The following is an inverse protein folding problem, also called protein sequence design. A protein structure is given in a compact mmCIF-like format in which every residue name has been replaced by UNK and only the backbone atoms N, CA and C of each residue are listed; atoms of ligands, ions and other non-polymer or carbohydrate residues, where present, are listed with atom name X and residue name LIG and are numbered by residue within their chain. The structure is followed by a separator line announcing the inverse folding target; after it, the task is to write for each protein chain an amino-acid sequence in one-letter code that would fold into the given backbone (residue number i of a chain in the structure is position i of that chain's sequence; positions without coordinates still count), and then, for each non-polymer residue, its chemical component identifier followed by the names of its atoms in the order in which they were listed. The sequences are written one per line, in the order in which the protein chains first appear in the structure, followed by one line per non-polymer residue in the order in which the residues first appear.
data_IF_534234733451
#
_entry.id   IF_534234733451
#
_cell.length_a   1.000
_cell.length_b   1.000
_cell.length_c   1.000
_cell.angle_alpha   90.00
_cell.angle_beta   90.00
_cell.angle_gamma   90.00
#
_symmetry.space_group_name_H-M   'P 1'
#
loop_
_entity.id
_entity.type
_entity.pdbx_description
1 polymer ?
#
# COMPACT_ATOMS: atom_id res chain seq x y z
N UNK A 1 -10.30 2.75 39.15
CA UNK A 1 -10.83 2.08 37.68
C UNK A 1 -12.46 2.20 37.64
N UNK A 2 -12.57 2.94 36.19
CA UNK A 2 -13.92 3.33 36.18
C UNK A 2 -14.61 1.55 36.07
N UNK A 3 -16.63 2.02 36.18
CA UNK A 3 -17.17 0.97 36.34
C UNK A 3 -18.20 0.87 35.15
N UNK A 4 -18.28 -0.08 34.13
CA UNK A 4 -19.24 0.19 32.91
C UNK A 4 -19.97 -0.24 32.93
N UNK A 5 -21.43 -0.08 32.73
CA UNK A 5 -22.13 -0.76 32.20
C UNK A 5 -22.23 -1.28 30.46
N UNK A 6 -22.15 -0.10 30.02
CA UNK A 6 -22.06 -0.45 28.54
C UNK A 6 -20.90 0.13 27.91
N UNK A 7 -19.88 -0.62 27.21
CA UNK A 7 -18.58 -0.28 26.32
C UNK A 7 -18.44 -0.34 24.49
N UNK A 8 -18.61 0.70 23.86
CA UNK A 8 -18.61 0.40 22.34
C UNK A 8 -17.39 0.85 22.11
N UNK A 9 -16.72 -0.12 21.04
CA UNK A 9 -15.43 -0.18 20.56
C UNK A 9 -15.36 -0.31 18.93
N UNK A 10 -15.28 0.93 18.52
CA UNK A 10 -15.35 1.38 17.08
C UNK A 10 -14.11 0.54 16.10
N UNK A 11 -14.12 -0.10 15.45
CA UNK A 11 -13.33 -0.02 14.45
C UNK A 11 -12.37 -1.05 15.29
N UNK A 12 -12.86 -2.36 15.81
CA UNK A 12 -12.30 -3.38 16.91
C UNK A 12 -11.17 -3.99 15.67
N UNK A 13 -11.00 -4.06 15.16
CA UNK A 13 -10.13 -4.61 14.09
C UNK A 13 -8.74 -3.76 14.19
N UNK A 14 -8.97 -2.12 14.44
CA UNK A 14 -7.32 -1.19 14.47
C UNK A 14 -7.10 -0.97 16.37
N UNK A 15 -7.89 -2.23 16.95
CA UNK A 15 -7.59 -2.23 18.51
C UNK A 15 -6.93 -3.35 18.71
N UNK A 16 -5.95 -3.18 19.29
CA UNK A 16 -4.94 -4.49 20.27
C UNK A 16 -5.77 -5.07 21.30
N UNK A 17 -5.49 -6.46 21.26
CA UNK A 17 -6.63 -7.17 22.20
C UNK A 17 -6.41 -7.03 23.98
N UNK A 18 -5.33 -6.60 24.48
CA UNK A 18 -4.89 -5.84 25.41
C UNK A 18 -6.41 -4.74 25.99
N UNK A 19 -6.17 -4.22 25.44
CA UNK A 19 -7.68 -3.13 25.53
C UNK A 19 -8.84 -3.68 25.56
N UNK A 20 -9.56 -4.44 25.05
CA UNK A 20 -10.29 -5.25 24.70
C UNK A 20 -10.57 -6.10 26.03
N UNK A 21 -9.30 -6.69 26.44
CA UNK A 21 -9.15 -7.53 27.85
C UNK A 21 -9.34 -6.48 29.12
N UNK A 22 -8.71 -4.98 29.18
CA UNK A 22 -9.19 -3.96 30.11
C UNK A 22 -10.86 -3.94 29.70
N UNK A 23 -11.45 -3.55 28.77
CA UNK A 23 -13.02 -3.29 28.78
C UNK A 23 -14.02 -4.33 29.28
N UNK A 24 -13.32 -5.68 28.95
CA UNK A 24 -14.04 -6.79 29.76
C UNK A 24 -13.85 -7.08 31.08
N UNK A 25 -12.59 -6.35 31.58
CA UNK A 25 -12.51 -6.03 33.42
C UNK A 25 -13.58 -5.16 33.60
N UNK A 26 -13.88 -4.11 33.03
CA UNK A 26 -14.78 -2.82 33.68
C UNK A 26 -16.39 -3.21 33.73
N UNK A 27 -16.44 -4.29 32.64
CA UNK A 27 -18.49 -4.40 33.17
C UNK A 27 -18.15 -5.90 33.75
N UNK A 28 -17.44 -6.50 34.32
CA UNK A 28 -17.11 -7.83 35.10
C UNK A 28 -18.40 -7.54 36.16
N UNK A 29 -18.08 -6.30 36.67
CA UNK A 29 -18.59 -6.13 37.82
C UNK A 29 -20.53 -5.72 37.89
N UNK A 30 -20.39 -5.06 36.85
CA UNK A 30 -22.18 -4.96 36.46
C UNK A 30 -23.09 -5.25 35.83
N UNK A 31 -21.94 -6.61 35.09
CA UNK A 31 -22.82 -7.30 33.93
C UNK A 31 -23.20 -6.76 32.96
N UNK A 32 -22.12 -5.91 32.61
CA UNK A 32 -22.22 -4.51 31.36
C UNK A 32 -22.14 -5.57 30.02
N UNK A 33 -22.41 -4.65 28.70
CA UNK A 33 -22.32 -5.07 27.71
C UNK A 33 -20.93 -4.47 27.23
N UNK A 34 -20.44 -5.12 25.84
CA UNK A 34 -19.12 -4.67 25.05
C UNK A 34 -19.92 -4.65 23.58
N UNK A 35 -20.27 -3.66 22.90
CA UNK A 35 -20.54 -3.71 21.87
C UNK A 35 -18.74 -3.48 20.69
N UNK A 36 -18.94 -4.07 19.92
CA UNK A 36 -17.69 -4.33 19.01
C UNK A 36 -17.91 -3.90 17.26
N UNK A 37 -17.96 -2.72 17.24
CA UNK A 37 -18.28 -2.69 15.34
C UNK A 37 -16.75 -2.45 14.95
N UNK A 38 -16.85 -2.86 13.65
CA UNK A 38 -15.79 -2.62 12.62
C UNK A 38 -15.80 -3.53 11.23
N UNK A 39 -14.60 -3.09 10.20
CA UNK A 39 -14.72 -3.98 8.75
C UNK A 39 -13.44 -4.30 8.80
N UNK A 40 -13.57 -5.48 7.90
CA UNK A 40 -12.51 -5.88 7.87
C UNK A 40 -11.63 -5.29 6.81
N UNK A 41 -10.58 -4.64 7.03
CA UNK A 41 -9.93 -3.70 6.20
C UNK A 41 -8.83 -4.11 5.76
N UNK A 42 -7.90 -3.01 4.75
CA UNK A 42 -6.76 -3.64 3.70
C UNK A 42 -5.58 -3.79 3.98
N UNK A 43 -5.98 -4.31 6.06
CA UNK A 43 -4.64 -4.12 6.42
C UNK A 43 -4.70 -5.38 7.31
N UNK A 44 -5.63 -6.38 6.72
CA UNK A 44 -5.42 -8.10 6.64
C UNK A 44 -5.45 -8.69 5.61
N UNK A 45 -4.10 -9.34 5.84
CA UNK A 45 -4.06 -10.64 4.25
C UNK A 45 -4.34 -11.88 5.11
N UNK A 46 -4.79 -12.23 6.30
CA UNK A 46 -4.89 -13.15 7.38
C UNK A 46 -6.15 -13.37 8.54
N UNK A 47 -7.05 -12.78 8.18
CA UNK A 47 -8.29 -11.80 9.37
C UNK A 47 -8.23 -12.64 10.51
N UNK A 48 -8.13 -14.17 10.07
CA UNK A 48 -8.26 -15.12 11.13
C UNK A 48 -7.09 -15.03 12.02
N UNK A 49 -6.04 -14.08 11.87
CA UNK A 49 -4.38 -14.38 12.61
C UNK A 49 -5.19 -13.32 13.98
N UNK A 50 -6.01 -12.14 13.59
CA UNK A 50 -6.88 -11.44 14.52
C UNK A 50 -7.91 -11.84 15.81
N UNK A 51 -6.92 -11.14 16.67
CA UNK A 51 -7.44 -11.74 18.38
C UNK A 51 -8.97 -12.04 18.13
N UNK A 52 -9.73 -10.97 17.39
CA UNK A 52 -11.21 -11.15 16.95
C UNK A 52 -12.00 -12.17 16.70
N UNK A 53 -11.44 -12.87 15.94
CA UNK A 53 -11.56 -13.98 15.34
C UNK A 53 -11.81 -15.04 16.46
N UNK A 54 -10.52 -14.72 17.27
CA UNK A 54 -10.86 -16.28 18.67
C UNK A 54 -12.14 -15.84 19.19
N UNK A 55 -12.34 -14.82 19.66
CA UNK A 55 -13.40 -14.42 20.71
C UNK A 55 -14.99 -14.81 19.54
N UNK A 56 -15.01 -13.98 18.89
CA UNK A 56 -16.53 -13.69 18.26
C UNK A 56 -17.07 -14.51 16.97
N UNK A 57 -15.67 -15.46 16.22
CA UNK A 57 -15.84 -16.56 15.08
C UNK A 57 -15.71 -17.95 15.87
N UNK A 58 -14.56 -18.31 16.70
CA UNK A 58 -14.00 -19.38 17.15
C UNK A 58 -15.44 -19.96 18.20
N UNK A 59 -15.93 -19.07 18.66
CA UNK A 59 -16.96 -19.23 19.51
C UNK A 59 -16.36 -19.59 21.02
N UNK A 60 -15.50 -19.23 21.71
CA UNK A 60 -14.61 -20.19 22.82
C UNK A 60 -15.51 -19.89 24.20
N UNK A 61 -16.57 -18.63 23.98
CA UNK A 61 -17.88 -18.94 25.12
C UNK A 61 -18.96 -18.02 24.80
N UNK A 62 -20.11 -18.70 24.55
CA UNK A 62 -21.34 -18.41 24.70
C UNK A 62 -22.04 -17.07 24.79
N UNK A 63 -20.69 -16.10 25.60
CA UNK A 63 -21.74 -14.61 26.22
C UNK A 63 -20.86 -14.04 24.45
N UNK A 64 -20.18 -14.14 23.60
CA UNK A 64 -19.94 -13.70 22.66
C UNK A 64 -20.80 -14.15 21.49
N UNK A 65 -21.38 -12.92 20.69
CA UNK A 65 -22.06 -13.12 19.53
C UNK A 65 -21.20 -12.31 18.64
N UNK A 66 -21.72 -12.91 17.51
CA UNK A 66 -21.01 -12.49 15.97
C UNK A 66 -22.23 -12.33 15.08
N UNK A 67 -22.46 -10.71 14.05
CA UNK A 67 -23.08 -10.79 12.96
C UNK A 67 -22.35 -10.14 12.40
N UNK A 68 -22.50 -10.68 11.15
CA UNK A 68 -21.70 -10.61 9.94
C UNK A 68 -22.88 -10.45 8.72
N UNK A 69 -22.14 -8.91 7.72
CA UNK A 69 -23.14 -8.83 6.45
C UNK A 69 -22.52 -8.29 5.44
N UNK A 70 -22.39 -8.88 4.32
CA UNK A 70 -21.60 -7.77 3.26
C UNK A 70 -22.20 -6.90 2.64
N UNK A 71 -21.31 -5.59 2.72
CA UNK A 71 -21.82 -4.75 2.17
C UNK A 71 -22.64 -4.95 0.41
N UNK A 72 -22.04 -5.85 -0.05
CA UNK A 72 -23.03 -6.66 -1.09
C UNK A 72 -24.20 -7.02 -1.06
N UNK A 73 -24.28 -7.60 -0.01
CA UNK A 73 -25.70 -8.09 0.65
C UNK A 73 -26.63 -7.04 1.00
N UNK A 74 -26.39 -5.70 1.01
CA UNK A 74 -27.01 -4.37 1.31
C UNK A 74 -28.03 -3.96 -0.10
N UNK A 75 -29.25 -4.66 -0.10
CA UNK A 75 -30.38 -4.09 -0.95
C UNK A 75 -30.15 -2.56 -1.36
N UNK A 76 -29.82 -1.80 -0.03
CA UNK A 76 -29.65 -0.16 -0.12
C UNK A 76 -28.37 0.38 -0.66
N UNK A 77 -27.78 -0.46 -1.08
CA UNK A 77 -26.06 0.31 -1.22
C UNK A 77 -26.08 0.47 -2.81
N UNK A 78 -25.63 1.80 -3.07
CA UNK A 78 -26.11 1.81 -4.70
C UNK A 78 -25.16 0.92 -5.10
N UNK A 79 -25.56 0.14 -6.24
CA UNK A 79 -25.02 -0.47 -7.03
C UNK A 79 -23.42 0.36 -7.99
N UNK A 80 -24.04 1.15 -8.41
CA UNK A 80 -23.20 2.12 -9.20
C UNK A 80 -21.41 2.64 -8.25
N UNK A 81 -21.54 2.61 -7.10
CA UNK A 81 -20.32 2.99 -6.27
C UNK A 81 -20.21 1.69 -5.74
N UNK A 82 -21.03 0.36 -5.89
CA UNK A 82 -20.33 -0.86 -6.17
C UNK A 82 -19.03 -1.48 -7.04
N UNK A 83 -19.47 -1.12 -8.20
CA UNK A 83 -19.25 -1.06 -9.38
C UNK A 83 -17.95 -0.10 -9.40
N UNK A 84 -17.51 1.11 -8.88
CA UNK A 84 -17.04 2.03 -8.98
C UNK A 84 -15.58 1.38 -7.81
N UNK A 85 -16.21 0.66 -6.86
CA UNK A 85 -15.23 0.29 -5.69
C UNK A 85 -14.13 -0.79 -6.54
N UNK A 86 -14.86 -1.85 -7.21
CA UNK A 86 -14.43 -2.75 -7.66
C UNK A 86 -13.25 -2.27 -8.95
N UNK A 87 -13.43 -1.08 -9.17
CA UNK A 87 -12.66 -0.70 -10.21
C UNK A 87 -11.37 0.77 -9.67
N UNK A 88 -11.74 0.28 -7.87
CA UNK A 88 -10.42 1.51 -7.64
C UNK A 88 -10.17 0.27 -6.50
N UNK A 89 -10.31 -0.61 -6.17
CA UNK A 89 -9.76 -1.86 -5.50
C UNK A 89 -9.45 -3.46 -5.96
N UNK A 90 -8.05 -3.72 -5.37
CA UNK A 90 -7.81 -5.19 -5.76
C UNK A 90 -8.89 -5.76 -5.37
N UNK A 91 -8.91 -7.74 -6.07
CA UNK A 91 -9.31 -8.26 -5.58
C UNK A 91 -9.64 -8.89 -4.22
N UNK A 92 -8.48 -8.80 -3.32
CA UNK A 92 -8.49 -9.48 -2.07
C UNK A 92 -8.85 -8.08 -1.38
N UNK A 93 -8.45 -7.41 -1.33
CA UNK A 93 -9.18 -5.98 -0.88
C UNK A 93 -10.84 -5.85 -0.60
N UNK A 94 -11.34 -5.87 -2.03
CA UNK A 94 -12.74 -5.71 -2.19
C UNK A 94 -13.37 -6.89 -1.48
N UNK A 95 -13.11 -8.04 -1.73
CA UNK A 95 -13.48 -9.08 -1.26
C UNK A 95 -13.73 -9.03 0.95
N UNK A 96 -12.29 -8.46 1.07
CA UNK A 96 -12.41 -8.35 2.68
C UNK A 96 -13.21 -7.56 3.00
N UNK A 97 -13.38 -5.86 2.41
CA UNK A 97 -14.08 -4.96 2.56
C UNK A 97 -15.45 -5.19 2.85
N UNK A 98 -16.28 -5.76 1.16
CA UNK A 98 -17.11 -5.46 0.76
C UNK A 98 -18.21 -6.93 1.34
N UNK A 99 -17.47 -7.86 1.28
CA UNK A 99 -17.73 -9.33 1.33
C UNK A 99 -17.74 -9.97 2.47
N UNK A 100 -16.87 -9.41 3.43
CA UNK A 100 -16.17 -10.03 4.92
C UNK A 100 -16.20 -11.40 5.09
N UNK A 101 -15.46 -11.50 4.24
CA UNK A 101 -14.48 -12.79 4.25
C UNK A 101 -13.23 -13.14 5.12
N UNK A 102 -13.51 -14.46 5.93
CA UNK A 102 -12.43 -14.38 6.47
C UNK A 102 -11.36 -15.72 5.92
N UNK A 103 -11.75 -16.42 4.68
CA UNK A 103 -11.00 -17.31 3.92
C UNK A 103 -10.55 -16.74 2.95
N UNK A 104 -9.62 -15.62 3.06
CA UNK A 104 -8.97 -14.65 2.57
C UNK A 104 -7.84 -16.24 2.46
N UNK A 105 -7.55 -16.66 0.89
CA UNK A 105 -6.02 -17.68 0.89
C UNK A 105 -4.72 -16.58 0.82
N UNK A 106 -4.32 -16.67 2.17
CA UNK A 106 -3.18 -16.18 2.02
C UNK A 106 -1.99 -16.36 1.01
N UNK A 107 -2.11 -15.92 -0.30
CA UNK A 107 -0.36 -16.10 -0.96
C UNK A 107 0.44 -15.27 -0.23
N UNK A 108 1.86 -16.24 -0.10
CA UNK A 108 2.81 -15.63 0.65
C UNK A 108 3.18 -14.33 -0.43
N UNK A 109 3.13 -14.58 -1.61
CA UNK A 109 3.77 -13.15 -2.37
C UNK A 109 3.17 -12.01 -2.50
N UNK A 110 3.23 -10.93 -2.06
CA UNK A 110 2.47 -9.27 -1.91
C UNK A 110 1.62 -8.95 -3.27
N UNK A 111 2.81 -9.46 -4.51
CA UNK A 111 1.79 -8.89 -5.42
C UNK A 111 1.50 -9.93 -6.07
N UNK A 112 0.65 -10.86 -5.99
CA UNK A 112 0.39 -12.10 -6.54
C UNK A 112 0.06 -12.22 -7.48
N UNK A 113 -0.74 -11.21 -7.86
CA UNK A 113 -1.58 -10.97 -9.36
C UNK A 113 -0.78 -10.40 -10.49
N UNK A 114 0.47 -9.60 -10.15
CA UNK A 114 1.53 -9.78 -11.21
C UNK A 114 1.67 -11.03 -12.00
N UNK A 115 1.82 -11.00 -12.91
CA UNK A 115 2.00 -11.50 -14.09
C UNK A 115 3.05 -10.50 -15.21
N UNK A 116 3.45 -11.58 -16.64
CA UNK A 116 3.91 -11.50 -17.76
C UNK A 116 2.84 -10.31 -18.98
N UNK A 117 1.88 -10.25 -18.28
CA UNK A 117 0.77 -9.29 -18.85
C UNK A 117 0.79 -7.81 -18.52
N UNK A 118 1.80 -8.00 -17.16
CA UNK A 118 2.28 -6.51 -16.67
C UNK A 118 3.37 -5.71 -17.21
N UNK A 119 4.11 -6.82 -18.39
CA UNK A 119 5.61 -6.54 -18.95
C UNK A 119 5.52 -5.60 -20.23
N UNK A 120 5.61 -5.18 -20.60
CA UNK A 120 5.68 -4.90 -21.83
C UNK A 120 7.44 -4.68 -22.86
N UNK A 121 7.43 -5.73 -24.06
CA UNK A 121 8.76 -5.32 -24.17
C UNK A 121 8.92 -4.35 -25.42
N UNK A 122 9.97 -3.59 -25.12
CA UNK A 122 10.42 -2.73 -25.79
C UNK A 122 9.75 -1.41 -25.42
N UNK A 123 8.89 -1.42 -24.13
CA UNK A 123 8.22 -0.08 -23.72
C UNK A 123 9.54 0.83 -23.63
N UNK A 124 9.05 1.71 -24.87
CA UNK A 124 9.84 3.46 -25.30
C UNK A 124 8.99 4.39 -24.69
N UNK A 125 10.29 5.27 -24.44
CA UNK A 125 9.20 6.79 -23.73
C UNK A 125 8.15 7.39 -25.05
N UNK A 126 7.44 7.87 -24.68
CA UNK A 126 6.31 8.81 -25.12
C UNK A 126 6.21 10.00 -24.47
N UNK A 127 6.48 10.93 -25.68
CA UNK A 127 6.60 12.00 -25.67
C UNK A 127 5.97 13.09 -24.77
N UNK A 128 4.53 12.61 -25.25
CA UNK A 128 3.47 13.13 -24.71
C UNK A 128 2.99 13.03 -23.11
N UNK A 129 3.44 12.22 -22.67
CA UNK A 129 3.20 11.52 -21.26
C UNK A 129 4.47 12.32 -20.38
N UNK A 130 3.90 12.91 -19.55
CA UNK A 130 4.88 13.32 -18.21
C UNK A 130 5.75 12.53 -17.89
N UNK A 131 7.20 12.27 -17.04
CA UNK A 131 8.00 11.77 -16.84
C UNK A 131 8.21 12.43 -15.39
N UNK A 132 8.36 11.24 -14.46
CA UNK A 132 8.60 11.23 -13.16
C UNK A 132 9.83 10.45 -12.47
N UNK A 133 10.32 10.67 -11.44
CA UNK A 133 11.39 9.83 -11.36
C UNK A 133 11.54 9.74 -9.86
N UNK A 134 11.21 8.94 -9.40
CA UNK A 134 11.49 8.21 -8.03
C UNK A 134 12.25 7.77 -7.35
N UNK A 135 13.29 7.71 -6.25
CA UNK A 135 14.29 7.53 -5.70
C UNK A 135 13.94 6.51 -4.05
N UNK A 136 14.72 5.91 -3.78
CA UNK A 136 14.66 5.00 -2.51
C UNK A 136 16.05 5.04 -2.09
N UNK A 137 16.19 6.02 -1.12
CA UNK A 137 17.75 6.42 -0.83
C UNK A 137 18.27 5.12 0.42
N UNK A 138 19.51 4.42 -0.73
CA UNK A 138 20.08 3.11 -0.13
C UNK A 138 21.42 3.21 -0.21
N UNK A 139 22.01 3.29 0.78
CA UNK A 139 24.12 3.21 0.86
C UNK A 139 24.56 1.72 1.11
N UNK A 140 24.05 0.88 2.44
CA UNK A 140 23.74 -0.28 2.56
C UNK A 140 23.00 -1.23 1.98
N UNK A 141 22.13 -0.81 1.75
CA UNK A 141 20.89 -1.30 0.40
C UNK A 141 21.37 -0.88 -0.54
N UNK A 142 20.97 -1.29 -1.37
CA UNK A 142 21.14 -0.73 -3.25
C UNK A 142 20.25 0.19 -2.94
N UNK A 143 20.78 1.65 -3.78
CA UNK A 143 20.06 2.87 -4.06
C UNK A 143 19.22 2.73 -5.17
N UNK A 144 17.56 3.07 -5.44
CA UNK A 144 16.54 2.57 -6.02
C UNK A 144 15.79 3.50 -6.76
N UNK A 145 16.41 3.94 -7.96
CA UNK A 145 15.58 4.97 -9.06
C UNK A 145 14.88 4.80 -10.20
N UNK A 146 13.61 4.97 -10.09
CA UNK A 146 12.79 4.37 -11.52
C UNK A 146 12.01 5.49 -11.91
N UNK A 147 12.05 5.48 -13.86
CA UNK A 147 11.67 6.32 -14.01
C UNK A 147 10.10 5.97 -14.73
N UNK A 148 9.38 6.17 -14.44
CA UNK A 148 8.13 6.41 -14.63
C UNK A 148 7.10 7.21 -15.45
N UNK A 149 6.64 7.33 -16.47
CA UNK A 149 5.55 7.67 -17.25
C UNK A 149 3.60 7.47 -16.61
N UNK A 150 3.05 9.05 -15.98
CA UNK A 150 1.73 8.53 -15.91
C UNK A 150 1.09 9.06 -16.68
N UNK A 151 -0.16 8.61 -17.97
CA UNK A 151 -1.45 8.49 -18.23
C UNK A 151 -2.43 9.28 -17.63
N UNK A 152 -2.34 10.54 -17.29
CA UNK A 152 -3.87 10.37 -15.92
C UNK A 152 -4.89 10.88 -16.60
N UNK A 153 -5.51 10.13 -18.00
CA UNK A 153 -6.84 10.41 -18.62
C UNK A 153 -7.03 8.99 -18.59
N UNK A 154 -6.00 7.73 -19.18
CA UNK A 154 -6.65 6.49 -19.04
C UNK A 154 -6.22 5.83 -17.20
N UNK A 155 -5.63 6.69 -16.74
CA UNK A 155 -5.50 6.31 -15.57
C UNK A 155 -4.11 4.96 -15.75
N UNK A 156 -3.32 4.96 -16.35
CA UNK A 156 -1.77 4.06 -16.78
C UNK A 156 -0.89 4.51 -16.00
N UNK A 157 -0.11 3.87 -15.33
CA UNK A 157 1.21 4.22 -15.23
C UNK A 157 2.15 2.90 -15.72
N UNK A 158 3.37 3.88 -16.45
CA UNK A 158 4.30 2.93 -17.10
C UNK A 158 5.41 2.78 -16.43
N UNK A 159 6.42 2.25 -15.80
CA UNK A 159 7.79 1.94 -15.62
C UNK A 159 8.77 1.94 -16.90
N UNK A 160 9.15 2.92 -16.94
CA UNK A 160 10.43 2.89 -18.94
C UNK A 160 11.52 2.72 -18.85
N UNK A 161 12.40 3.05 -17.12
CA UNK A 161 13.47 3.05 -17.17
C UNK A 161 14.29 3.17 -15.64
N UNK A 162 15.00 2.03 -15.29
CA UNK A 162 15.59 1.99 -14.21
C UNK A 162 17.21 2.01 -13.36
N UNK A 163 17.30 2.59 -12.28
CA UNK A 163 18.45 2.20 -12.46
C UNK A 163 18.44 1.68 -10.42
N UNK A 164 19.18 0.74 -10.08
CA UNK A 164 19.00 0.33 -8.91
C UNK A 164 20.48 -0.67 -9.26
N UNK A 165 21.23 0.12 -7.89
CA UNK A 165 22.81 -0.36 -7.52
C UNK A 165 22.86 -0.26 -6.12
N UNK A 166 23.84 -1.21 -5.45
CA UNK A 166 24.72 -1.18 -4.20
C UNK A 166 25.60 0.36 -3.92
N UNK A 167 25.64 0.79 -3.23
CA UNK A 167 27.07 1.92 -3.22
C UNK A 167 27.11 2.76 -4.32
N UNK A 168 25.83 3.27 -4.41
CA UNK A 168 25.49 4.37 -5.85
C UNK A 168 25.35 5.97 -5.03
N UNK A 169 26.64 6.54 -5.77
CA UNK A 169 26.89 8.29 -5.00
C UNK A 169 25.73 8.53 -5.63
N UNK A 170 25.72 9.45 -5.12
CA UNK A 170 24.96 10.66 -5.21
C UNK A 170 24.95 11.57 -6.66
N UNK A 171 26.72 11.95 -7.24
CA UNK A 171 26.87 12.45 -8.64
C UNK A 171 26.42 11.07 -9.60
N UNK A 172 27.27 10.01 -9.65
CA UNK A 172 26.35 9.15 -10.41
C UNK A 172 24.69 8.77 -10.72
N UNK A 173 24.36 8.92 -9.71
CA UNK A 173 22.88 9.29 -9.91
C UNK A 173 22.31 10.76 -10.31
N UNK A 174 22.46 11.62 -10.13
CA UNK A 174 22.74 12.99 -10.34
C UNK A 174 22.86 13.42 -12.30
N UNK A 175 24.41 12.39 -12.06
CA UNK A 175 24.57 12.40 -13.72
C UNK A 175 23.50 11.33 -14.46
N UNK A 176 23.54 10.41 -14.44
CA UNK A 176 22.54 9.49 -15.21
C UNK A 176 21.17 10.33 -15.21
N UNK A 177 20.84 10.79 -14.40
CA UNK A 177 19.07 10.96 -14.41
C UNK A 177 19.67 12.23 -15.26
N UNK A 178 20.57 13.61 -15.50
CA UNK A 178 20.98 14.18 -16.11
C UNK A 178 20.83 13.57 -17.55
N UNK A 179 21.91 12.36 -17.86
CA UNK A 179 22.22 11.40 -19.15
C UNK A 179 20.61 11.36 -19.93
N UNK A 180 19.34 11.17 -19.28
CA UNK A 180 18.17 10.92 -19.53
C UNK A 180 17.49 11.35 -20.84
N UNK A 181 16.89 11.41 -22.11
CA UNK A 181 16.61 11.72 -22.69
C UNK A 181 14.73 12.48 -22.33
N UNK A 182 14.65 12.45 -21.25
CA UNK A 182 13.50 12.75 -20.96
C UNK A 182 13.33 14.54 -20.27
N UNK A 183 12.10 14.91 -20.67
CA UNK A 183 11.65 15.77 -19.95
C UNK A 183 10.54 15.59 -18.31
N UNK A 184 11.93 15.34 -17.70
CA UNK A 184 11.12 15.09 -16.21
C UNK A 184 10.23 16.45 -15.14
N UNK A 185 9.06 16.22 -15.13
CA UNK A 185 8.23 17.01 -14.22
C UNK A 185 8.61 17.06 -12.92
N UNK A 186 8.25 16.00 -12.12
CA UNK A 186 8.41 15.71 -11.04
C UNK A 186 9.51 14.82 -10.41
N UNK A 187 10.16 15.28 -9.22
CA UNK A 187 10.94 13.86 -8.75
C UNK A 187 10.40 13.51 -7.28
N UNK A 188 10.40 12.46 -6.79
CA UNK A 188 9.81 12.15 -5.85
C UNK A 188 10.57 10.92 -4.90
N UNK A 189 11.06 10.91 -3.69
CA UNK A 189 11.28 10.16 -2.57
C UNK A 189 10.59 9.61 -1.39
N UNK A 190 11.38 9.03 -0.74
CA UNK A 190 11.03 8.54 0.44
C UNK A 190 11.04 9.73 1.61
N UNK A 191 10.16 9.19 2.78
CA UNK A 191 10.13 10.26 3.68
C UNK A 191 11.11 10.46 4.29
N UNK A 192 12.51 9.43 4.46
CA UNK A 192 13.48 9.36 4.90
C UNK A 192 14.78 9.92 4.59
N UNK A 193 14.62 10.30 2.96
CA UNK A 193 15.24 11.38 2.17
C UNK A 193 15.36 12.70 2.96
N UNK A 194 14.79 13.11 4.09
CA UNK A 194 14.77 14.37 4.91
C UNK A 194 15.62 14.26 6.13
N UNK A 195 16.04 12.75 6.44
CA UNK A 195 16.83 12.41 7.90
C UNK A 195 18.37 12.53 7.15
N UNK A 196 19.15 13.16 8.16
CA UNK A 196 20.73 13.51 7.54
C UNK A 196 21.37 11.79 8.12
N UNK A 197 21.36 10.88 7.17
CA UNK A 197 22.11 9.80 6.86
C UNK A 197 23.26 9.97 6.61
N UNK A 198 24.50 9.43 7.08
CA UNK A 198 26.02 9.69 7.77
C UNK A 198 26.34 9.73 5.68
N UNK A 199 27.03 10.79 5.23
CA UNK A 199 28.13 10.68 4.51
C UNK A 199 28.45 12.15 4.10
N UNK A 200 28.28 13.21 4.20
CA UNK A 200 28.28 14.89 4.45
C UNK A 200 28.02 15.63 5.60
N UNK A 201 26.80 15.30 6.25
CA UNK A 201 25.89 16.36 7.13
C UNK A 201 25.13 16.64 6.42
N UNK A 202 24.68 16.38 5.57
CA UNK A 202 23.80 17.28 4.17
C UNK A 202 22.32 16.08 4.41
N UNK A 203 21.19 16.52 4.31
CA UNK A 203 19.90 15.60 3.84
C UNK A 203 20.27 15.38 1.98
N UNK A 204 19.74 14.75 1.69
CA UNK A 204 20.36 13.64 0.09
C UNK A 204 19.68 15.10 -0.53
N UNK A 205 17.92 14.76 -0.28
CA UNK A 205 17.49 16.32 -0.84
C UNK A 205 18.14 17.78 -0.76
N UNK A 206 18.81 18.24 0.16
CA UNK A 206 19.55 19.16 -0.11
C UNK A 206 20.83 19.08 -1.05
N UNK A 207 21.05 18.34 -1.28
CA UNK A 207 22.45 18.15 -2.06
C UNK A 207 21.62 18.23 -3.64
N UNK A 208 20.91 17.20 -3.90
CA UNK A 208 20.56 17.30 -5.11
C UNK A 208 20.02 19.01 -5.46
N UNK A 209 19.07 19.54 -4.60
CA UNK A 209 18.56 21.17 -4.84
C UNK A 209 20.11 22.06 -4.99
N UNK A 210 20.91 21.54 -4.06
CA UNK A 210 22.28 22.58 -4.12
C UNK A 210 22.88 22.80 -5.59
N UNK A 211 23.71 21.16 -6.00
CA UNK A 211 24.17 21.35 -7.15
C UNK A 211 23.48 21.00 -8.45
N UNK A 212 22.01 20.42 -8.19
CA UNK A 212 21.57 19.83 -9.54
C UNK A 212 20.07 20.81 -10.06
N UNK A 213 19.53 21.68 -8.81
CA UNK A 213 19.08 22.55 -9.09
C UNK A 213 17.12 21.24 -9.07
N UNK A 214 17.61 20.22 -8.59
CA UNK A 214 16.37 18.90 -8.35
C UNK A 214 15.75 19.24 -7.00
N UNK A 215 14.43 19.29 -7.17
CA UNK A 215 13.69 19.18 -5.72
C UNK A 215 12.70 17.91 -5.46
N UNK A 216 13.00 17.25 -4.56
CA UNK A 216 12.43 15.98 -4.47
C UNK A 216 10.98 16.28 -3.70
N UNK A 217 9.77 15.90 -4.18
CA UNK A 217 8.51 15.56 -3.10
C UNK A 217 8.92 14.17 -2.48
N UNK A 218 8.47 14.23 -1.18
CA UNK A 218 8.01 13.24 -0.50
C UNK A 218 6.58 13.05 0.16
N UNK A 219 6.03 12.04 0.61
CA UNK A 219 4.21 11.91 1.05
C UNK A 219 4.91 10.61 2.36
N UNK A 220 4.61 11.00 3.71
CA UNK A 220 4.09 9.90 4.86
C UNK A 220 2.87 9.20 4.09
N UNK A 221 3.43 7.92 4.49
CA UNK A 221 1.70 6.53 4.24
C UNK A 221 2.30 5.59 4.76
N UNK A 222 0.91 4.66 5.58
CA UNK A 222 1.15 3.34 5.70
C UNK A 222 1.78 2.34 4.53
N UNK A 223 2.59 1.21 5.02
CA UNK A 223 3.01 0.10 3.95
C UNK A 223 1.97 -0.32 3.43
N UNK A 224 1.39 -0.44 4.50
CA UNK A 224 -0.03 -1.45 4.10
C UNK A 224 -1.29 -0.02 3.04
N UNK A 225 -0.80 1.10 3.06
CA UNK A 225 -2.21 1.35 2.26
C UNK A 225 -1.33 1.71 0.87
N UNK A 226 0.08 2.15 0.88
CA UNK A 226 1.00 1.62 -0.36
C UNK A 226 0.96 0.57 -1.47
N UNK A 227 1.05 -0.49 -0.77
CA UNK A 227 0.63 -2.22 -1.44
C UNK A 227 -0.76 -2.27 -1.36
N UNK A 228 -2.02 -2.17 -1.18
CA UNK A 228 -3.18 -1.76 -1.98
C UNK A 228 -3.19 -0.67 -3.27
N UNK A 229 -2.43 0.17 -2.70
CA UNK A 229 -2.85 1.07 -4.03
C UNK A 229 -1.88 0.47 -5.06
N UNK A 230 -0.83 -0.23 -5.17
CA UNK A 230 0.26 -0.77 -6.11
C UNK A 230 -1.27 -2.07 -6.28
N UNK A 231 -1.13 -2.63 -5.88
CA UNK A 231 -1.99 -4.43 -5.90
C UNK A 231 -3.17 -3.60 -6.55
N UNK A 232 -4.05 -2.38 -6.72
CA UNK A 232 -4.95 -2.13 -7.50
C UNK A 232 -4.57 -1.63 -8.98
N UNK A 233 -3.23 -1.10 -9.09
CA UNK A 233 -2.64 -0.60 -10.49
C UNK A 233 -2.39 -2.18 -11.17
N UNK A 234 -2.06 -2.77 -10.62
CA UNK A 234 -1.17 -4.47 -11.30
C UNK A 234 -2.42 -4.84 -11.68
N UNK A 235 -3.32 -5.10 -10.53
CA UNK A 235 -4.42 -5.85 -11.29
C UNK A 235 -5.78 -5.40 -10.16
N UNK A 236 -6.93 -4.60 -10.72
CA UNK A 236 -7.92 -4.20 -10.42
C UNK A 236 -9.11 -5.63 -9.71
N UNK A 237 -10.05 -5.51 -8.97
CA UNK A 237 -11.00 -6.54 -9.01
C UNK A 237 -11.84 -6.57 -9.98
N UNK A 238 -11.57 -6.20 -11.09
CA UNK A 238 -12.59 -6.15 -12.30
C UNK A 238 -11.54 -7.02 -13.55
N UNK A 239 -10.02 -7.14 -13.09
CA UNK A 239 -9.17 -7.74 -13.66
C UNK A 239 -8.40 -6.97 -14.82
N UNK A 240 -8.93 -5.04 -14.59
CA UNK A 240 -7.95 -4.34 -15.37
C UNK A 240 -6.90 -4.17 -14.81
N UNK A 241 -5.02 -4.25 -15.67
CA UNK A 241 -4.27 -3.59 -15.54
C UNK A 241 -3.92 -2.68 -16.11
N UNK A 242 -3.44 -1.48 -14.92
CA UNK A 242 -3.42 -0.23 -15.15
C UNK A 242 -1.82 0.07 -14.68
N UNK A 243 -0.62 -0.81 -14.38
CA UNK A 243 0.60 -0.71 -14.45
C UNK A 243 1.38 -1.38 -15.27
N UNK A 244 2.45 -1.39 -16.27
CA UNK A 244 3.19 -1.61 -16.47
C UNK A 244 4.78 -1.17 -16.88
N UNK A 245 5.46 -2.05 -16.49
CA UNK A 245 6.92 -2.13 -16.68
C UNK A 245 7.70 -2.65 -17.87
N UNK A 246 8.31 -1.89 -18.07
CA UNK A 246 9.41 -2.24 -19.12
C UNK A 246 10.12 -3.63 -19.20
N UNK A 247 10.50 -4.39 -19.96
CA UNK A 247 11.05 -5.76 -19.52
C UNK A 247 12.43 -5.25 -19.57
N UNK A 248 13.26 -3.94 -19.40
CA UNK A 248 14.64 -3.42 -19.12
C UNK A 248 14.61 -3.33 -17.87
N UNK A 249 13.42 -3.20 -16.80
CA UNK A 249 13.23 -2.89 -15.82
C UNK A 249 13.47 -4.46 -14.76
N UNK A 250 14.52 -5.19 -14.61
CA UNK A 250 14.70 -6.53 -14.24
C UNK A 250 14.25 -6.51 -13.01
N UNK A 251 15.14 -5.47 -12.41
CA UNK A 251 15.21 -5.45 -10.28
C UNK A 251 13.97 -5.16 -10.38
N UNK A 252 13.09 -4.41 -10.91
CA UNK A 252 11.80 -3.87 -10.37
C UNK A 252 10.91 -5.80 -10.47
N UNK A 253 11.17 -5.76 -11.77
CA UNK A 253 10.39 -7.32 -11.95
C UNK A 253 11.04 -8.24 -11.08
N UNK A 254 12.04 -8.36 -10.68
CA UNK A 254 12.43 -9.20 -9.48
C UNK A 254 11.76 -8.95 -7.92
N UNK A 255 12.05 -7.63 -7.85
CA UNK A 255 11.39 -7.53 -6.79
C UNK A 255 10.27 -7.35 -6.47
N UNK A 256 9.27 -7.40 -7.53
CA UNK A 256 7.76 -7.66 -7.44
C UNK A 256 7.82 -8.96 -7.16
N UNK A 257 8.25 -9.83 -7.87
CA UNK A 257 8.19 -11.38 -8.04
C UNK A 257 8.73 -11.80 -6.46
N UNK A 258 10.12 -11.21 -6.13
CA UNK A 258 10.59 -12.06 -4.94
C UNK A 258 9.86 -11.41 -3.23
N UNK A 259 8.50 -10.29 -3.57
CA UNK A 259 8.28 -9.64 -2.46
C UNK A 259 7.48 -10.64 -1.64
N UNK A 260 7.43 -10.58 -0.12
CA UNK A 260 6.13 -11.78 0.15
C UNK A 260 6.26 -11.39 1.77
N UNK A 261 5.59 -11.93 2.70
CA UNK A 261 5.00 -11.49 3.94
C UNK A 261 6.09 -12.77 4.78
N UNK A 262 6.09 -12.71 5.83
CA UNK A 262 6.90 -13.49 6.81
C UNK A 262 5.85 -14.75 6.89
N UNK A 263 6.30 -15.68 6.26
CA UNK A 263 5.39 -17.25 6.37
C UNK A 263 6.09 -18.67 7.78
N UNK A 264 5.98 -18.80 8.16
CA UNK A 264 6.32 -20.12 9.27
C UNK A 264 5.14 -21.32 8.94
N UNK A 265 5.02 -22.38 8.26
CA UNK A 265 4.39 -23.21 8.27
C UNK A 265 3.10 -23.50 7.93
N UNK A 266 3.02 -22.44 6.76
CA UNK A 266 2.05 -21.96 5.59
C UNK A 266 1.49 -21.02 6.50
N UNK A 267 1.74 -20.58 7.65
CA UNK A 267 0.96 -19.28 8.12
C UNK A 267 1.71 -18.39 7.81
N UNK A 268 1.17 -16.95 7.47
CA UNK A 268 1.38 -15.80 7.33
C UNK A 268 1.77 -15.40 8.96
N UNK A 269 3.07 -14.27 9.52
CA UNK A 269 3.30 -14.05 10.74
C UNK A 269 3.07 -13.10 11.17
N UNK A 270 2.78 -11.99 9.90
CA UNK A 270 2.28 -10.39 10.48
C UNK A 270 2.05 -10.31 8.90
N UNK A 271 1.02 -8.48 8.81
CA UNK A 271 0.74 -8.17 7.94
C UNK A 271 1.73 -7.48 7.36
N UNK A 272 3.22 -7.03 7.71
CA UNK A 272 4.15 -6.19 6.88
C UNK A 272 5.09 -7.10 6.22
N UNK A 273 5.26 -6.89 4.78
CA UNK A 273 6.35 -7.46 4.22
C UNK A 273 7.86 -7.71 4.64
N UNK A 274 8.19 -9.09 4.43
CA UNK A 274 9.62 -8.77 4.91
C UNK A 274 10.89 -7.90 4.30
N UNK A 275 11.59 -7.57 4.81
CA UNK A 275 12.10 -6.07 4.64
C UNK A 275 13.79 -7.17 4.07
N UNK A 276 13.31 -8.02 2.93
CA UNK A 276 14.55 -8.72 1.99
C UNK A 276 14.66 -7.78 0.43
N UNK A 277 15.83 -7.21 0.15
CA UNK A 277 15.36 -6.73 -1.20
C UNK A 277 14.41 -5.89 -1.82
N UNK A 278 14.20 -5.43 -0.62
CA UNK A 278 12.49 -4.22 -1.05
C UNK A 278 12.95 -2.80 -1.47
N UNK A 279 14.17 -2.36 -1.86
CA UNK A 279 14.00 -1.27 -2.25
C UNK A 279 13.21 -0.66 -4.01
N UNK A 280 13.38 -1.68 -5.08
CA UNK A 280 12.88 -1.81 -6.05
C UNK A 280 11.23 -1.26 -5.78
N UNK A 281 10.75 -2.23 -4.89
CA UNK A 281 9.20 -2.38 -4.50
C UNK A 281 8.34 -1.06 -3.46
N UNK A 282 9.75 -0.57 -2.93
CA UNK A 282 9.32 0.75 -2.13
C UNK A 282 9.55 2.05 -2.97
N UNK A 283 10.53 2.29 -3.78
CA UNK A 283 10.82 3.00 -4.67
C UNK A 283 9.29 2.91 -5.85
N UNK A 284 8.62 1.92 -6.17
CA UNK A 284 7.12 1.91 -6.37
C UNK A 284 6.43 2.41 -5.51
N UNK A 285 6.15 1.73 -4.56
CA UNK A 285 5.09 2.32 -3.77
C UNK A 285 5.01 4.08 -3.05
N UNK A 286 6.25 4.17 -2.96
CA UNK A 286 6.81 5.51 -2.97
C UNK A 286 6.17 6.70 -4.28
N UNK A 287 6.53 6.38 -5.72
CA UNK A 287 6.18 6.67 -6.50
C UNK A 287 4.47 6.77 -6.86
N UNK A 288 3.69 5.59 -6.50
CA UNK A 288 1.70 5.72 -6.37
C UNK A 288 1.66 6.66 -5.18
N UNK A 289 2.46 6.38 -4.27
CA UNK A 289 1.75 7.39 -3.08
C UNK A 289 1.94 8.78 -2.92
N UNK A 290 3.07 9.04 -4.16
CA UNK A 290 3.08 10.76 -4.48
C UNK A 290 2.34 11.20 -5.44
N UNK A 291 2.27 10.57 -6.17
CA UNK A 291 1.58 10.85 -7.87
C UNK A 291 0.44 10.66 -7.95
N UNK A 292 -0.25 9.24 -7.72
CA UNK A 292 -1.07 8.62 -8.10
C UNK A 292 -2.19 9.11 -6.71
N UNK A 293 -2.22 8.34 -5.37
CA UNK A 293 -3.02 8.93 -4.28
C UNK A 293 -3.52 10.11 -4.08
N UNK A 294 -3.12 11.30 -5.13
CA UNK A 294 -3.84 12.52 -5.10
C UNK A 294 -5.12 12.33 -5.67
N UNK A 295 -5.43 11.75 -6.46
CA UNK A 295 -6.39 11.68 -7.44
C UNK A 295 -7.59 10.87 -7.03
N UNK A 296 -7.67 9.64 -5.80
CA UNK A 296 -8.45 8.84 -5.68
C UNK A 296 -9.34 9.68 -4.29
N UNK A 297 -8.16 10.99 -3.61
CA UNK A 297 -9.03 11.29 -2.33
C UNK A 297 -10.12 12.93 -3.29
N UNK A 298 -9.69 13.31 -4.42
CA UNK A 298 -10.59 14.06 -4.79
C UNK A 298 -12.09 13.79 -5.56
N UNK A 299 -12.18 12.44 -5.20
CA UNK A 299 -13.29 11.52 -5.76
C UNK A 299 -14.06 11.74 -4.89
N UNK A 300 -14.05 11.88 -3.41
CA UNK A 300 -14.82 12.29 -2.53
C UNK A 300 -15.84 13.67 -2.97
N UNK A 301 -17.02 13.29 -3.30
CA UNK A 301 -18.17 14.35 -3.09
C UNK A 301 -17.31 15.27 -1.85
N UNK A 302 -17.56 17.04 -2.12
CA UNK A 302 -16.90 18.33 -1.36
C UNK A 302 -18.68 17.86 -1.08
N UNK A 303 -18.99 17.38 0.19
CA UNK A 303 -20.50 17.83 1.02
C UNK A 303 -20.53 19.27 1.42
N UNK A 304 -21.45 19.85 -0.05
CA UNK A 304 -20.72 21.24 -0.21
C UNK A 304 -22.21 21.67 1.21
N UNK A 305 -21.66 22.29 2.39
CA UNK A 305 -21.94 22.30 3.58
C UNK A 305 -22.91 23.94 2.89
N UNK A 306 -24.31 23.57 3.11
CA UNK A 306 -25.09 24.82 3.42
C UNK A 306 -25.40 24.54 4.98
#
# INVERSE_FOLDING_TARGET
GIKAYWIWIDEVFQVKEQFFLECLARVSDTGGRILCTGSLGVQFINPKNHWAYKYFKEQIDQRFKCFEWGTSDNPHYPKEELEANKSLLDAQTFRAMYEITWDVIPKNAVYSDFSDDNIIKDLDYNPELPVFICVDWGWAHPMACGVFQYDSENDVVYQINEKIQSKLKLEDLAQWIKSLPYKVQDYYCDVAGNQEREQTGKSNIKWFKDNYNISFKSRSSTILKGVALVRSYIKNAKGKIRFFISDKCTESIDGIKRYKYPEKEGKILNENPVKEDDDAVDMIRYFFMCKVYRKNLDLTPRTGNR
#
